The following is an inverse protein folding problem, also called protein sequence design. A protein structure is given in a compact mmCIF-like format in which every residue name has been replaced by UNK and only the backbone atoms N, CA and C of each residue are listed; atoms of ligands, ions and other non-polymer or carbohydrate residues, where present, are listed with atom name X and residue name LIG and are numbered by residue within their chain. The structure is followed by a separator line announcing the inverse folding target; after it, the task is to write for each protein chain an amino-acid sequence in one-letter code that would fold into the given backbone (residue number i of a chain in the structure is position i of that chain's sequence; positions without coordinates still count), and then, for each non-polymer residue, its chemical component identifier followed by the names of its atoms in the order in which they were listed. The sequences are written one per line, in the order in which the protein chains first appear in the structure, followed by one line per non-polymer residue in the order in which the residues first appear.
data_IF_249234792490
#
_entry.id   IF_249234792490
#
_cell.length_a   1.000
_cell.length_b   1.000
_cell.length_c   1.000
_cell.angle_alpha   90.00
_cell.angle_beta   90.00
_cell.angle_gamma   90.00
#
_symmetry.space_group_name_H-M   'P 1'
#
loop_
_entity.id
_entity.type
_entity.pdbx_description
1 polymer ?
#
# COMPACT_ATOMS: atom_id res chain seq x y z
N UNK A 1 -47.62 -7.83 -14.71
CA UNK A 1 -46.33 -7.24 -15.03
C UNK A 1 -45.42 -6.23 -13.99
N UNK A 2 -44.62 -7.22 -12.86
CA UNK A 2 -44.35 -6.32 -12.04
C UNK A 2 -43.31 -5.42 -12.21
N UNK A 3 -43.53 -4.27 -12.54
CA UNK A 3 -42.12 -2.71 -12.83
C UNK A 3 -41.53 -3.18 -11.17
N UNK A 4 -40.19 -3.26 -11.37
CA UNK A 4 -39.25 -3.46 -10.66
C UNK A 4 -38.79 -1.76 -10.71
N UNK A 5 -38.95 -0.90 -9.95
CA UNK A 5 -38.51 0.34 -9.79
C UNK A 5 -36.62 -0.11 -9.32
N UNK A 6 -35.87 1.09 -10.29
CA UNK A 6 -34.52 0.77 -9.68
C UNK A 6 -34.43 1.69 -8.35
N UNK A 7 -33.63 1.30 -7.51
CA UNK A 7 -33.16 2.49 -6.04
C UNK A 7 -32.32 2.97 -6.40
N UNK A 8 -32.99 4.39 -6.76
CA UNK A 8 -31.97 5.57 -6.81
C UNK A 8 -31.07 5.50 -5.64
N UNK A 9 -30.57 5.43 -5.71
CA UNK A 9 -28.81 5.94 -4.51
C UNK A 9 -28.93 7.20 -3.98
N UNK A 10 -28.89 7.09 -2.77
CA UNK A 10 -29.10 8.29 -2.13
C UNK A 10 -27.95 9.44 -2.40
N UNK A 11 -27.74 10.06 -3.20
CA UNK A 11 -26.59 10.78 -3.84
C UNK A 11 -25.88 12.08 -2.70
N UNK A 12 -26.66 12.09 -1.10
CA UNK A 12 -26.53 12.92 -0.26
C UNK A 12 -25.51 12.32 0.99
N UNK A 13 -25.02 11.47 0.94
CA UNK A 13 -24.07 10.60 2.01
C UNK A 13 -22.93 10.52 1.11
N UNK A 14 -21.91 10.66 2.97
CA UNK A 14 -20.24 10.26 2.15
C UNK A 14 -20.31 9.35 2.32
N UNK A 15 -19.82 8.44 0.77
CA UNK A 15 -19.59 6.69 0.94
C UNK A 15 -18.80 6.46 1.87
N UNK A 16 -19.80 5.31 2.24
CA UNK A 16 -19.08 4.64 4.00
C UNK A 16 -17.49 4.42 3.46
N UNK A 17 -16.32 3.97 4.56
CA UNK A 17 -14.79 3.25 3.80
C UNK A 17 -14.50 2.30 5.51
N UNK A 18 -14.39 1.27 5.10
CA UNK A 18 -13.85 0.18 5.88
C UNK A 18 -12.57 0.97 5.63
N UNK A 19 -11.57 1.66 7.41
CA UNK A 19 -10.41 2.51 7.22
C UNK A 19 -9.12 1.21 6.95
N UNK A 20 -9.27 -0.12 7.31
CA UNK A 20 -8.50 -1.49 7.29
C UNK A 20 -8.14 -0.89 5.77
N UNK A 21 -9.02 -1.36 5.28
CA UNK A 21 -9.22 -2.07 3.83
C UNK A 21 -8.42 -0.59 3.10
N UNK A 22 -8.85 0.57 3.46
CA UNK A 22 -8.76 1.56 2.67
C UNK A 22 -7.22 1.68 2.83
N UNK A 23 -6.69 1.98 4.21
CA UNK A 23 -4.62 1.49 4.67
C UNK A 23 -4.77 0.68 3.67
N UNK A 24 -5.16 -0.88 3.67
CA UNK A 24 -4.08 -1.61 3.09
C UNK A 24 -3.72 -1.11 0.98
N UNK A 25 -5.27 -0.98 1.03
CA UNK A 25 -5.11 0.55 -0.61
C UNK A 25 -3.94 1.05 -0.61
N UNK A 26 -3.81 1.68 0.48
CA UNK A 26 -2.51 2.66 0.02
C UNK A 26 -1.16 2.33 0.31
N UNK A 27 -1.28 1.24 1.18
CA UNK A 27 0.37 0.55 1.87
C UNK A 27 1.49 0.67 0.54
N UNK A 28 2.42 1.38 0.55
CA UNK A 28 4.05 0.99 -0.37
C UNK A 28 4.64 0.21 -0.31
N UNK A 29 3.58 -1.27 -1.11
CA UNK A 29 4.39 -2.46 -1.35
C UNK A 29 4.69 -2.57 -2.27
N UNK A 30 6.17 -1.81 -2.30
CA UNK A 30 7.59 -1.52 -3.65
C UNK A 30 8.01 -3.13 -3.75
N UNK A 31 7.56 -4.09 -4.37
CA UNK A 31 8.23 -5.63 -4.49
C UNK A 31 7.51 -6.60 -3.17
N UNK A 32 5.78 -5.97 -2.89
CA UNK A 32 5.04 -6.23 -1.83
C UNK A 32 5.58 -5.97 -0.92
N UNK A 33 4.90 -6.64 0.50
CA UNK A 33 4.92 -5.97 1.72
C UNK A 33 5.96 -6.92 2.24
N UNK A 34 7.54 -5.68 2.44
CA UNK A 34 8.44 -6.06 3.56
C UNK A 34 8.06 -6.12 4.59
N UNK A 35 8.61 -7.35 5.52
CA UNK A 35 9.06 -7.72 6.38
C UNK A 35 10.11 -8.35 6.96
N UNK A 36 10.68 -7.58 7.96
CA UNK A 36 12.22 -7.57 8.66
C UNK A 36 12.09 -7.06 10.00
N UNK A 37 13.17 -7.75 11.11
CA UNK A 37 12.99 -7.17 12.35
C UNK A 37 12.66 -5.70 12.72
N UNK A 38 14.19 -5.04 11.83
CA UNK A 38 13.93 -3.32 12.02
C UNK A 38 12.64 -2.35 11.54
N UNK A 39 11.16 -2.77 11.04
CA UNK A 39 10.50 -2.58 10.33
C UNK A 39 9.27 -2.84 11.14
N UNK A 40 9.06 -4.12 12.09
CA UNK A 40 8.05 -4.74 12.55
C UNK A 40 6.88 -3.70 13.25
N UNK A 41 7.54 -2.81 13.09
CA UNK A 41 6.29 -2.09 14.18
C UNK A 41 5.72 -0.97 13.18
N UNK A 42 6.40 -0.98 11.33
CA UNK A 42 6.34 0.46 10.52
C UNK A 42 4.87 -0.17 9.59
N UNK A 43 3.92 0.41 10.17
CA UNK A 43 2.62 0.91 9.54
C UNK A 43 3.04 1.01 7.53
N UNK A 44 3.75 2.17 7.63
CA UNK A 44 3.63 2.80 6.39
C UNK A 44 5.21 4.03 6.06
N UNK A 45 5.22 3.66 5.13
CA UNK A 45 6.07 4.94 4.54
C UNK A 45 5.92 6.27 3.29
N UNK A 46 5.71 6.84 3.71
CA UNK A 46 5.20 8.52 2.87
C UNK A 46 6.35 9.05 2.49
N UNK A 47 6.32 9.43 1.23
CA UNK A 47 7.05 10.77 0.43
C UNK A 47 6.11 12.14 0.91
N UNK A 48 7.36 12.99 0.60
CA UNK A 48 7.10 14.06 0.94
C UNK A 48 5.92 15.30 0.80
N UNK A 49 5.43 14.60 -0.93
CA UNK A 49 4.22 14.54 -1.94
C UNK A 49 3.30 14.30 -1.05
N UNK A 50 3.62 13.25 -0.01
CA UNK A 50 2.25 12.04 0.31
C UNK A 50 1.60 12.85 2.03
N UNK A 51 2.48 14.17 2.34
CA UNK A 51 2.39 14.74 3.65
C UNK A 51 0.81 14.62 4.08
N UNK A 52 0.17 14.98 2.85
CA UNK A 52 -1.86 15.19 3.48
C UNK A 52 -2.34 13.85 3.69
N UNK A 53 -1.95 12.92 2.66
CA UNK A 53 -2.07 11.52 2.69
C UNK A 53 -1.59 10.83 4.04
N UNK A 54 -0.89 10.95 4.75
CA UNK A 54 -0.26 10.14 5.73
C UNK A 54 -0.69 11.15 7.14
N UNK A 55 -0.86 12.00 6.87
CA UNK A 55 -1.28 13.02 8.38
C UNK A 55 -3.12 12.65 8.17
N UNK A 56 -3.57 12.33 7.13
CA UNK A 56 -5.50 12.02 6.83
C UNK A 56 -5.19 10.32 7.56
N UNK A 57 -4.87 9.40 7.42
CA UNK A 57 -4.73 8.24 7.69
C UNK A 57 -4.23 8.17 9.33
N UNK A 58 -3.00 9.12 9.41
CA UNK A 58 -2.93 9.09 11.43
C UNK A 58 -4.15 9.28 11.51
N UNK A 59 -4.98 10.53 11.98
CA UNK A 59 -6.49 11.27 11.79
C UNK A 59 -7.69 10.02 12.11
N UNK A 60 -7.21 9.26 11.23
CA UNK A 60 -8.38 8.27 10.85
C UNK A 60 -8.34 6.69 11.97
N UNK A 61 -6.98 6.54 12.47
CA UNK A 61 -6.43 6.01 13.07
C UNK A 61 -6.34 5.80 14.66
N UNK A 62 -5.72 6.77 14.49
CA UNK A 62 -4.74 7.50 15.62
C UNK A 62 -6.23 7.53 17.53
N UNK A 63 -7.25 7.49 17.32
CA UNK A 63 -8.56 7.55 18.40
C UNK A 63 -8.41 5.80 18.65
N UNK A 64 -7.99 4.63 17.77
CA UNK A 64 -8.66 3.68 18.39
C UNK A 64 -6.81 2.71 18.33
N UNK A 65 -5.84 3.81 18.06
CA UNK A 65 -4.58 2.51 18.06
C UNK A 65 -3.46 3.86 18.86
N UNK A 66 -3.54 3.90 20.66
CA UNK A 66 -3.07 4.66 21.15
C UNK A 66 -1.65 4.51 21.03
N UNK A 67 -1.10 3.83 20.29
CA UNK A 67 0.56 3.24 20.05
C UNK A 67 1.15 3.55 18.72
N UNK A 68 -0.01 4.54 18.03
CA UNK A 68 0.39 5.28 16.58
C UNK A 68 0.53 6.14 16.98
N UNK A 69 2.30 6.27 16.04
CA UNK A 69 2.81 7.66 15.92
C UNK A 69 3.63 7.96 14.35
N UNK A 70 2.89 9.27 14.52
CA UNK A 70 3.37 9.60 12.89
C UNK A 70 4.87 10.37 13.25
N UNK A 71 6.20 9.52 12.76
CA UNK A 71 7.31 10.28 12.77
C UNK A 71 7.99 11.03 11.46
N UNK A 72 8.77 11.83 11.57
CA UNK A 72 9.57 12.63 9.92
C UNK A 72 10.69 12.30 9.88
N UNK A 73 11.52 11.70 9.20
CA UNK A 73 13.08 11.75 8.98
C UNK A 73 13.22 12.53 7.74
N UNK A 74 14.56 13.67 7.89
CA UNK A 74 15.26 14.07 6.76
C UNK A 74 16.78 13.62 6.15
N UNK A 75 16.31 12.93 5.14
CA UNK A 75 17.59 12.73 4.91
C UNK A 75 19.00 14.01 4.52
N UNK A 76 20.31 13.79 5.58
CA UNK A 76 21.29 15.08 5.34
C UNK A 76 21.35 15.04 3.90
N UNK A 77 21.57 13.73 2.94
CA UNK A 77 22.00 14.12 1.33
C UNK A 77 21.08 14.44 0.67
N UNK A 78 20.02 13.92 0.99
CA UNK A 78 19.08 14.46 -0.37
C UNK A 78 18.16 15.34 0.13
N UNK A 79 18.57 15.99 0.50
CA UNK A 79 17.07 17.07 1.85
C UNK A 79 16.06 16.72 1.45
N UNK A 80 15.91 15.15 1.57
CA UNK A 80 14.20 14.45 1.13
C UNK A 80 14.03 14.31 2.54
N UNK A 81 12.42 14.76 2.59
CA UNK A 81 11.74 14.42 4.22
C UNK A 81 10.32 12.93 4.11
N UNK A 82 10.62 12.05 4.16
CA UNK A 82 9.70 10.92 4.78
C UNK A 82 8.74 11.21 5.54
N UNK A 83 7.61 10.38 6.07
CA UNK A 83 6.79 10.39 6.84
C UNK A 83 6.98 8.71 7.32
N UNK A 84 6.61 8.48 8.52
CA UNK A 84 6.56 6.98 8.78
C UNK A 84 5.71 6.89 9.62
N UNK A 85 4.12 5.77 9.73
CA UNK A 85 3.49 5.67 10.65
C UNK A 85 3.96 4.61 11.15
N UNK A 86 4.16 4.48 12.83
CA UNK A 86 4.50 3.28 13.23
C UNK A 86 3.37 2.86 14.80
N UNK A 87 2.98 1.71 14.38
CA UNK A 87 1.94 0.98 15.33
C UNK A 87 2.56 -0.26 15.47
N UNK A 88 2.67 -0.80 16.86
CA UNK A 88 2.96 -2.27 17.12
C UNK A 88 0.91 -2.83 16.56
N UNK A 89 0.45 -2.85 17.21
CA UNK A 89 -1.28 -3.22 16.71
C UNK A 89 -1.38 -3.43 15.49
N UNK A 90 -1.34 -1.87 14.84
CA UNK A 90 -1.71 -1.72 13.42
C UNK A 90 -0.96 -2.51 12.71
N UNK A 91 0.32 -2.70 13.11
CA UNK A 91 1.28 -3.05 11.92
C UNK A 91 0.79 -5.03 12.10
N UNK A 92 0.79 -5.10 12.85
CA UNK A 92 -0.09 -6.80 12.97
C UNK A 92 -1.18 -6.98 12.43
N UNK A 93 -2.11 -5.87 12.48
CA UNK A 93 -3.49 -6.22 11.82
C UNK A 93 -3.33 -5.78 10.53
N UNK A 94 -2.28 -5.13 9.65
CA UNK A 94 -1.94 -5.04 8.69
C UNK A 94 -1.42 -6.52 7.73
N UNK A 95 -0.50 -7.24 8.98
CA UNK A 95 0.46 -8.36 8.41
C UNK A 95 -0.86 -9.26 8.46
N UNK A 96 -1.62 -9.33 8.61
CA UNK A 96 -3.06 -10.20 8.45
C UNK A 96 -3.51 -10.27 7.32
N UNK A 97 -3.37 -9.82 6.38
CA UNK A 97 -3.56 -9.47 4.90
C UNK A 97 -2.65 -10.16 3.66
N UNK A 98 -1.63 -10.65 4.47
CA UNK A 98 -0.32 -10.68 3.75
C UNK A 98 -0.36 -12.46 4.29
N UNK A 99 0.39 -13.28 2.97
CA UNK A 99 1.04 -14.08 2.92
C UNK A 99 2.91 -13.92 2.87
N UNK A 100 3.84 -14.44 3.56
CA UNK A 100 4.88 -13.91 3.65
C UNK A 100 5.82 -15.02 3.47
N UNK A 101 6.63 -14.89 2.15
CA UNK A 101 8.31 -16.28 2.08
C UNK A 101 9.46 -15.21 1.67
N UNK A 102 10.55 -15.67 2.34
CA UNK A 102 11.61 -15.47 1.57
C UNK A 102 11.86 -14.45 0.37
N UNK A 103 12.67 -13.41 0.55
CA UNK A 103 12.54 -12.87 -0.17
C UNK A 103 13.57 -13.00 -1.26
N UNK A 104 14.60 -13.77 -1.03
CA UNK A 104 16.08 -14.10 -1.36
C UNK A 104 16.83 -13.03 -0.72
N UNK A 105 16.18 -11.76 -0.83
CA UNK A 105 17.33 -10.35 -0.38
C UNK A 105 17.39 -10.46 1.11
N UNK A 106 18.84 -10.14 1.55
CA UNK A 106 19.31 -9.75 3.22
C UNK A 106 19.02 -8.17 3.63
N UNK A 107 18.60 -7.54 4.06
CA UNK A 107 19.16 -6.20 5.37
C UNK A 107 20.19 -6.27 6.30
N UNK A 108 20.86 -5.62 6.32
CA UNK A 108 21.70 -5.31 7.28
C UNK A 108 20.94 -5.23 8.99
N UNK A 109 20.95 -6.21 9.84
CA UNK A 109 21.11 -6.39 10.73
C UNK A 109 21.18 -5.55 12.39
N UNK A 110 22.49 -4.56 11.50
CA UNK A 110 23.55 -3.99 13.10
C UNK A 110 23.10 -2.89 13.38
N UNK A 111 23.73 -3.23 15.15
CA UNK A 111 23.97 -2.54 15.93
C UNK A 111 25.59 -1.65 15.77
N UNK A 112 26.00 -2.17 14.49
CA UNK A 112 27.53 -1.64 14.55
C UNK A 112 27.25 -0.65 12.90
N UNK A 113 28.48 0.20 12.79
CA UNK A 113 27.95 0.92 11.35
C UNK A 113 28.61 0.12 10.42
N UNK A 114 28.19 0.19 8.63
CA UNK A 114 28.36 0.11 8.23
C UNK A 114 30.39 0.44 7.61
N UNK A 115 30.63 1.49 8.04
CA UNK A 115 32.27 1.75 8.40
C UNK A 115 33.07 0.85 9.39
N UNK A 116 32.71 0.60 10.13
CA UNK A 116 33.10 -0.37 11.12
C UNK A 116 33.49 -1.74 10.67
N UNK A 117 32.66 -2.15 9.38
CA UNK A 117 33.44 -3.50 8.92
C UNK A 117 34.69 -3.61 7.60
N UNK A 118 35.31 -4.00 7.92
CA UNK A 118 36.62 -4.27 7.41
C UNK A 118 36.51 -5.70 6.70
N UNK A 119 36.11 -5.37 5.03
CA UNK A 119 35.58 -6.29 4.81
C UNK A 119 36.81 -7.59 3.94
N UNK A 120 37.90 -6.59 3.83
CA UNK A 120 38.85 -7.56 3.75
C UNK A 120 39.53 -8.58 4.78
N UNK A 121 39.12 -8.49 5.81
CA UNK A 121 39.37 -9.41 6.82
C UNK A 121 38.24 -10.61 6.97
N UNK A 122 37.09 -10.63 6.11
CA UNK A 122 36.05 -11.22 5.67
C UNK A 122 36.27 -12.57 5.36
N UNK A 123 37.03 -13.92 6.09
CA UNK A 123 37.23 -15.08 5.62
C UNK A 123 36.22 -16.08 5.57
N UNK A 124 35.39 -15.94 5.91
CA UNK A 124 34.01 -16.80 5.94
C UNK A 124 32.74 -15.87 5.77
N UNK A 125 32.38 -15.71 4.54
CA UNK A 125 31.48 -14.77 3.79
C UNK A 125 29.99 -14.91 4.42
N UNK A 126 29.44 -16.96 4.03
CA UNK A 126 28.60 -16.94 4.47
C UNK A 126 28.01 -16.68 6.45
N UNK A 127 29.27 -17.39 7.02
CA UNK A 127 29.00 -17.04 8.95
C UNK A 127 29.08 -15.52 8.82
N UNK A 128 29.45 -14.36 7.90
CA UNK A 128 29.56 -12.83 8.04
C UNK A 128 28.13 -12.87 7.86
N UNK A 129 27.63 -12.79 6.67
CA UNK A 129 26.09 -13.25 6.63
C UNK A 129 24.93 -13.07 7.13
N UNK A 130 25.41 -14.52 7.87
CA UNK A 130 24.18 -15.49 8.87
C UNK A 130 24.24 -14.54 10.21
N UNK A 131 25.58 -14.35 10.29
CA UNK A 131 25.51 -12.98 11.78
C UNK A 131 25.27 -11.87 11.46
N UNK A 132 25.16 -11.26 10.36
CA UNK A 132 25.06 -9.67 10.12
C UNK A 132 23.46 -8.77 9.57
N UNK A 133 23.46 -9.81 8.70
CA UNK A 133 22.18 -9.76 7.63
C UNK A 133 20.67 -10.41 8.07
N UNK A 134 19.52 -9.82 8.02
CA UNK A 134 18.37 -10.45 8.24
C UNK A 134 17.55 -11.11 7.06
N UNK A 135 16.82 -11.63 6.90
CA UNK A 135 16.18 -12.39 5.66
C UNK A 135 14.80 -11.53 5.53
N UNK A 136 15.17 -10.82 4.42
CA UNK A 136 13.24 -9.82 4.07
C UNK A 136 12.94 -10.78 3.36
N UNK A 137 11.53 -10.82 4.13
CA UNK A 137 10.24 -11.58 3.67
C UNK A 137 9.38 -10.55 3.25
N UNK A 138 8.63 -11.09 1.81
CA UNK A 138 8.39 -10.70 0.58
C UNK A 138 6.44 -10.76 0.75
N UNK A 139 5.54 -10.06 0.87
CA UNK A 139 4.56 -10.30 1.30
C UNK A 139 3.62 -10.30 0.22
N UNK A 140 2.49 -11.13 -0.06
CA UNK A 140 1.41 -11.12 -0.79
C UNK A 140 0.11 -11.06 -0.05
N UNK A 141 -0.72 -10.25 -0.89
CA UNK A 141 -1.96 -9.97 -0.75
C UNK A 141 -2.83 -11.58 -0.64
N UNK A 142 -3.86 -11.18 0.59
CA UNK A 142 -4.60 -12.15 0.95
C UNK A 142 -6.06 -12.30 0.21
N UNK A 143 -6.11 -12.79 -1.13
CA UNK A 143 -7.31 -12.25 -1.84
C UNK A 143 -8.70 -12.87 -1.39
N UNK A 144 -8.81 -13.62 -0.35
CA UNK A 144 -9.89 -14.43 0.52
C UNK A 144 -10.51 -13.33 1.62
N UNK A 145 -9.51 -12.29 1.80
CA UNK A 145 -9.92 -11.52 3.05
C UNK A 145 -10.74 -10.19 2.17
N UNK A 146 -11.04 -10.26 0.68
CA UNK A 146 -11.96 -8.93 0.59
C UNK A 146 -13.50 -9.53 -0.03
N UNK A 147 -14.31 -9.66 1.30
CA UNK A 147 -15.50 -10.77 1.39
C UNK A 147 -16.59 -9.62 0.62
N UNK A 148 -16.41 -8.53 1.44
CA UNK A 148 -18.12 -7.23 1.13
C UNK A 148 -17.43 -6.28 0.40
N UNK A 149 -18.67 -6.11 -0.22
CA UNK A 149 -18.31 -5.12 -1.63
C UNK A 149 -18.04 -3.58 -0.84
N UNK A 150 -18.20 -3.38 0.65
CA UNK A 150 -17.07 -2.28 0.81
C UNK A 150 -15.92 -2.68 1.26
N UNK A 151 -15.11 -3.35 1.42
CA UNK A 151 -14.41 -3.67 1.39
C UNK A 151 -13.40 -3.88 0.24
N UNK A 152 -13.61 -3.84 -1.35
CA UNK A 152 -13.45 -4.03 -2.16
C UNK A 152 -13.41 -2.60 -2.39
N UNK A 153 -14.05 -1.98 -2.17
CA UNK A 153 -14.65 -0.26 -2.38
C UNK A 153 -13.36 0.41 -2.07
N UNK A 154 -13.21 0.06 -0.12
CA UNK A 154 -12.40 0.71 0.44
C UNK A 154 -10.61 0.67 -0.11
N UNK A 155 -10.40 -0.62 -0.38
CA UNK A 155 -9.34 -0.93 -0.78
C UNK A 155 -8.87 -0.68 -2.23
N UNK A 156 -9.68 -0.28 -3.51
CA UNK A 156 -9.50 0.17 -4.87
C UNK A 156 -9.63 1.68 -4.16
N UNK A 157 -10.10 1.94 -3.78
CA UNK A 157 -10.52 3.82 -3.30
C UNK A 157 -9.03 3.96 -2.62
N UNK A 158 -8.74 3.31 -1.48
CA UNK A 158 -7.04 3.48 -1.39
C UNK A 158 -6.27 3.35 -2.22
N UNK A 159 -5.96 2.25 -3.10
CA UNK A 159 -5.24 2.43 -4.14
C UNK A 159 -4.96 3.61 -5.17
N UNK A 160 -6.40 3.82 -5.37
CA UNK A 160 -6.53 5.37 -6.37
C UNK A 160 -5.86 6.49 -5.34
N UNK A 161 -6.38 6.84 -4.32
CA UNK A 161 -6.15 8.03 -3.86
C UNK A 161 -4.14 8.30 -3.83
N UNK A 162 -3.65 6.81 -3.49
CA UNK A 162 -2.34 6.86 -3.34
C UNK A 162 -1.65 7.12 -4.55
N UNK A 163 -2.39 6.21 -5.93
CA UNK A 163 -1.09 5.54 -7.04
C UNK A 163 -2.26 6.35 -8.01
N UNK A 164 -3.10 6.42 -8.08
CA UNK A 164 -3.81 6.96 -9.35
C UNK A 164 -3.98 8.35 -9.71
N UNK A 165 -4.34 8.50 -10.98
CA UNK A 165 -4.61 9.51 -11.75
C UNK A 165 -6.08 9.18 -12.63
N UNK A 166 -6.39 10.55 -13.54
CA UNK A 166 -7.17 10.27 -14.17
C UNK A 166 -6.86 10.98 -15.84
N UNK A 167 -6.58 10.21 -16.71
CA UNK A 167 -6.99 11.03 -18.40
C UNK A 167 -7.93 10.30 -19.04
N UNK A 168 -8.71 12.22 -19.30
CA UNK A 168 -9.98 12.27 -19.91
C UNK A 168 -10.95 11.21 -19.43
N UNK A 169 -11.68 10.40 -19.87
CA UNK A 169 -12.17 9.36 -18.99
C UNK A 169 -12.18 8.19 -18.59
N UNK A 170 -10.87 7.83 -18.45
CA UNK A 170 -10.00 7.00 -18.37
C UNK A 170 -9.61 6.78 -16.96
N UNK A 171 -9.73 6.44 -15.90
CA UNK A 171 -9.18 6.00 -14.60
C UNK A 171 -7.89 5.12 -14.50
N UNK A 172 -7.07 5.56 -14.27
CA UNK A 172 -5.43 4.78 -13.74
C UNK A 172 -5.01 4.28 -12.61
N UNK A 173 -4.55 3.21 -12.03
CA UNK A 173 -3.52 3.04 -10.89
C UNK A 173 -2.25 2.12 -11.60
N UNK A 174 -0.98 3.02 -11.07
CA UNK A 174 0.22 2.54 -11.03
C UNK A 174 1.01 2.02 -10.04
N UNK A 175 1.45 1.08 -9.76
CA UNK A 175 2.08 0.43 -8.46
C UNK A 175 3.64 0.26 -9.66
N UNK A 176 4.60 0.27 -9.00
CA UNK A 176 5.84 0.22 -8.71
C UNK A 176 6.78 -1.70 -8.56
N UNK A 177 6.67 -2.31 -9.20
CA UNK A 177 7.21 -3.67 -8.59
C UNK A 177 5.97 -5.02 -7.86
N UNK A 178 4.68 -4.22 -7.79
CA UNK A 178 4.01 -4.81 -7.04
C UNK A 178 2.89 -5.72 -7.86
N UNK A 179 3.12 -6.52 -8.08
CA UNK A 179 2.75 -7.90 -8.50
C UNK A 179 1.32 -8.39 -7.77
N UNK A 180 1.51 -8.65 -6.27
CA UNK A 180 0.27 -8.86 -5.93
C UNK A 180 -0.42 -8.12 -5.36
N UNK A 181 -0.48 -6.87 -5.75
CA UNK A 181 -1.58 -5.97 -5.46
C UNK A 181 -2.02 -5.40 -7.17
N UNK A 182 -1.00 -5.84 -7.78
CA UNK A 182 -1.83 -5.36 -9.40
C UNK A 182 -2.72 -6.26 -9.90
N UNK A 183 -2.64 -7.60 -9.64
CA UNK A 183 -3.46 -8.60 -9.41
C UNK A 183 -4.75 -8.71 -8.83
N UNK A 184 -4.27 -8.01 -7.53
CA UNK A 184 -5.66 -8.03 -6.86
C UNK A 184 -6.59 -6.56 -7.10
N UNK A 185 -6.15 -5.38 -7.68
CA UNK A 185 -6.60 -4.85 -7.91
C UNK A 185 -7.61 -5.16 -9.49
N UNK A 186 -6.69 -5.75 -10.22
CA UNK A 186 -7.53 -5.99 -11.71
C UNK A 186 -8.58 -6.96 -11.22
N UNK A 187 -8.47 -8.09 -10.54
CA UNK A 187 -9.51 -8.87 -9.86
C UNK A 187 -11.12 -7.76 -9.36
N UNK A 188 -10.25 -6.94 -8.58
CA UNK A 188 -11.61 -6.35 -7.57
C UNK A 188 -12.36 -5.50 -8.43
N UNK A 189 -12.00 -4.60 -9.65
CA UNK A 189 -12.35 -3.81 -10.46
C UNK A 189 -12.97 -4.19 -11.46
N UNK A 190 -12.61 -5.73 -12.08
CA UNK A 190 -14.27 -6.64 -13.00
C UNK A 190 -14.91 -6.70 -12.14
N UNK A 191 -14.68 -7.58 -10.75
CA UNK A 191 -16.03 -7.42 -9.44
C UNK A 191 -16.98 -6.48 -9.40
N UNK A 192 -16.16 -5.41 -8.90
CA UNK A 192 -17.09 -4.24 -8.79
C UNK A 192 -18.02 -3.68 -10.09
N UNK A 193 -17.48 -4.34 -11.44
CA UNK A 193 -18.42 -4.01 -12.74
C UNK A 193 -17.96 -2.97 -13.43
N UNK A 194 -16.25 -2.74 -13.26
CA UNK A 194 -15.99 -1.35 -13.92
C UNK A 194 -15.72 -2.01 -15.49
N UNK A 195 -15.25 -1.02 -16.43
CA UNK A 195 -15.88 -1.74 -17.74
C UNK A 195 -14.30 -0.70 -18.44
N UNK A 196 -13.84 -1.89 -19.17
CA UNK A 196 -12.63 -1.62 -20.14
C UNK A 196 -11.15 -2.14 -19.31
N UNK A 197 -11.08 -2.66 -17.79
CA UNK A 197 -10.09 -3.02 -17.24
C UNK A 197 -8.81 -3.57 -18.25
N UNK A 198 -7.86 -2.63 -18.68
CA UNK A 198 -6.86 -3.30 -19.00
C UNK A 198 -5.30 -2.79 -18.58
N UNK A 199 -4.58 -4.00 -18.29
CA UNK A 199 -3.19 -4.48 -17.76
C UNK A 199 -2.04 -3.76 -18.41
N UNK A 200 -1.13 -3.05 -18.61
CA UNK A 200 0.06 -2.61 -19.04
C UNK A 200 1.29 -3.01 -17.94
N UNK A 201 2.11 -3.85 -18.50
CA UNK A 201 3.12 -4.48 -17.64
C UNK A 201 4.17 -3.33 -18.73
N UNK A 202 4.97 -2.61 -17.97
CA UNK A 202 6.23 -1.67 -18.49
C UNK A 202 7.75 -2.69 -17.86
N UNK A 203 8.77 -3.24 -18.29
CA UNK A 203 9.94 -3.65 -18.40
C UNK A 203 10.79 -2.64 -18.54
N UNK A 204 10.85 -2.13 -17.22
CA UNK A 204 11.76 -0.54 -16.85
C UNK A 204 12.11 -0.96 -15.77
N UNK A 205 12.96 0.05 -14.92
CA UNK A 205 13.52 -0.46 -13.84
C UNK A 205 13.32 0.96 -12.61
N UNK A 206 12.26 1.54 -11.67
CA UNK A 206 11.18 -0.43 -11.66
C UNK A 206 10.71 -1.02 -12.97
N UNK A 207 10.15 -1.91 -12.64
CA UNK A 207 9.18 -2.35 -13.42
C UNK A 207 7.84 -2.00 -12.96
N UNK A 208 7.09 -1.13 -14.15
CA UNK A 208 5.77 -0.55 -13.84
C UNK A 208 4.91 -1.37 -14.01
N UNK A 209 3.49 -1.44 -13.12
CA UNK A 209 2.31 -2.22 -13.47
C UNK A 209 0.79 -1.17 -13.58
N UNK A 210 0.53 -1.03 -14.55
CA UNK A 210 -0.03 0.36 -14.71
C UNK A 210 -1.71 -0.51 -15.22
N UNK A 211 -2.95 -0.26 -14.24
CA UNK A 211 -4.33 -0.70 -14.78
C UNK A 211 -5.31 0.34 -15.29
N UNK A 212 -5.59 0.63 -16.34
CA UNK A 212 -6.51 1.71 -17.36
C UNK A 212 -8.01 1.18 -16.83
N UNK A 213 -9.15 1.79 -16.32
CA UNK A 213 -10.64 1.50 -16.70
C UNK A 213 -11.61 2.06 -16.64
N UNK A 214 -12.90 2.46 -17.02
CA UNK A 214 -13.57 3.21 -16.32
C UNK A 214 -14.33 2.82 -14.90
N UNK A 215 -14.70 3.53 -14.05
CA UNK A 215 -14.93 3.24 -12.70
C UNK A 215 -17.12 2.95 -13.21
N UNK A 216 -17.47 2.51 -12.29
CA UNK A 216 -18.90 2.72 -11.57
C UNK A 216 -19.61 3.70 -11.11
N UNK A 217 -20.47 4.73 -11.25
CA UNK A 217 -20.84 5.42 -11.00
C UNK A 217 -20.83 5.52 -9.26
N UNK A 218 -20.72 4.41 -8.56
CA UNK A 218 -20.67 4.03 -7.14
C UNK A 218 -19.21 4.65 -7.12
N UNK A 219 -18.09 3.86 -7.43
CA UNK A 219 -16.77 3.73 -7.21
C UNK A 219 -16.30 4.87 -7.94
N UNK A 220 -16.80 5.90 -8.25
CA UNK A 220 -16.55 6.96 -8.91
C UNK A 220 -16.91 7.84 -8.05
N UNK A 221 -18.09 7.80 -6.84
CA UNK A 221 -18.80 8.49 -5.82
C UNK A 221 -17.41 8.42 -4.90
N UNK A 222 -16.90 7.17 -4.63
CA UNK A 222 -15.66 7.31 -3.40
C UNK A 222 -14.53 7.68 -3.79
N UNK A 223 -13.96 7.43 -5.02
CA UNK A 223 -12.53 8.31 -5.34
C UNK A 223 -12.40 10.24 -5.29
N UNK A 224 -14.20 10.46 -5.94
CA UNK A 224 -14.49 11.54 -5.49
C UNK A 224 -14.35 12.07 -4.39
N UNK A 225 -14.81 11.56 -3.79
CA UNK A 225 -15.06 11.79 -1.75
C UNK A 225 -13.48 12.01 -1.44
N UNK A 226 -12.88 10.43 -1.29
CA UNK A 226 -11.92 10.70 -0.89
C UNK A 226 -10.16 11.37 -1.51
N UNK A 227 -9.83 11.63 -2.91
CA UNK A 227 -8.98 12.15 -3.47
C UNK A 227 -8.76 13.34 -3.15
N UNK A 228 -8.99 13.94 -1.98
CA UNK A 228 -9.00 15.26 -1.23
C UNK A 228 -7.96 14.56 0.11
N UNK A 229 -8.09 13.05 0.59
CA UNK A 229 -7.01 13.00 1.37
C UNK A 229 -5.44 13.42 0.93
N UNK A 230 -5.25 13.04 -0.29
CA UNK A 230 -3.65 13.87 -0.72
C UNK A 230 -3.49 15.16 -1.10
N UNK A 231 -4.88 15.36 -2.04
CA UNK A 231 -4.67 16.84 -2.28
C UNK A 231 -4.36 18.11 -1.57
#
# INVERSE_FOLDING_TARGET
MIFLTPLAYNQNEKPEIDNDYFLIGTLGDYMGREKFKNIEERVDKYYKSEKKLCTSIDSMFKNNYPDLKLSSLKYKTSKQRIFELHSKILSKTIESFFTYKPSGRGTFKGDMAFKDIDYDTIEDLPGFVNKHYDTIYQGNLRPEKFNTEIQKLSFVTGAYVRYGWKKDSLYQISVANSTSKVKLLDSLLKELGCNHVNYEMRMAIPVSHKISFKPTDQLKAYFDTYKKLRE
#
